data_IF_916185868077
#
_entry.id   IF_916185868077
#
_cell.length_a   1.000
_cell.length_b   1.000
_cell.length_c   1.000
_cell.angle_alpha   90.00
_cell.angle_beta   90.00
_cell.angle_gamma   90.00
#
_symmetry.space_group_name_H-M   'P 1'
#
loop_
_entity.id
_entity.type
_entity.pdbx_description
1 polymer ?
#
# COMPACT_ATOMS: atom_id res chain seq x y z
N UNK A 1 -0.65 2.00 13.91
CA UNK A 1 -0.24 0.89 14.02
C UNK A 1 -0.95 -0.51 12.64
N UNK A 2 -0.11 -0.30 11.45
CA UNK A 2 -1.07 -1.62 10.33
C UNK A 2 -0.34 -2.55 11.04
N UNK A 3 -1.05 -3.85 11.47
CA UNK A 3 -0.83 -5.04 11.33
C UNK A 3 -1.06 -5.46 10.09
N UNK A 4 0.11 -5.65 9.53
CA UNK A 4 0.62 -6.05 7.73
C UNK A 4 0.26 -8.02 8.69
N UNK A 5 -0.93 -8.66 7.73
CA UNK A 5 -1.28 -9.79 7.91
C UNK A 5 -0.11 -10.83 6.83
N UNK A 6 0.69 -11.71 6.95
CA UNK A 6 1.18 -12.70 6.91
C UNK A 6 0.56 -13.65 5.38
N UNK A 7 -0.96 -13.47 5.89
CA UNK A 7 -1.62 -14.61 4.70
C UNK A 7 -2.36 -13.93 3.68
N UNK A 8 -2.35 -12.45 4.39
CA UNK A 8 -3.57 -11.52 3.23
C UNK A 8 -2.05 -11.32 2.07
N UNK A 9 -0.87 -11.23 2.43
CA UNK A 9 -0.07 -11.02 2.01
C UNK A 9 0.05 -11.97 0.92
N UNK A 10 0.38 -12.75 1.55
CA UNK A 10 0.68 -14.16 0.21
C UNK A 10 -0.61 -14.52 -0.82
N UNK A 11 -1.49 -14.19 -0.29
CA UNK A 11 -2.75 -13.78 -1.08
C UNK A 11 -2.91 -12.77 -2.27
N UNK A 12 -2.18 -11.49 -1.74
CA UNK A 12 -2.11 -10.53 -2.77
C UNK A 12 -1.27 -11.00 -3.83
N UNK A 13 0.12 -11.46 -3.52
CA UNK A 13 1.08 -12.02 -4.17
C UNK A 13 0.80 -12.49 -5.10
N UNK A 14 0.14 -13.64 -5.21
CA UNK A 14 -0.57 -15.01 -5.71
C UNK A 14 -1.86 -14.18 -6.94
N UNK A 15 -2.56 -13.49 -6.32
CA UNK A 15 -3.31 -12.47 -7.04
C UNK A 15 -2.00 -11.74 -8.44
N UNK A 16 -1.75 -11.20 -7.44
CA UNK A 16 -0.44 -10.13 -8.90
C UNK A 16 0.27 -11.04 -9.63
N UNK A 17 0.23 -11.53 -9.38
CA UNK A 17 1.00 -13.56 -10.42
C UNK A 17 0.28 -13.66 -11.41
N UNK A 18 -0.97 -14.07 -11.14
CA UNK A 18 -1.81 -14.45 -11.96
C UNK A 18 -2.63 -13.22 -12.87
N UNK A 19 -2.64 -12.23 -12.30
CA UNK A 19 -3.08 -11.21 -12.82
C UNK A 19 -2.28 -10.41 -14.03
N UNK A 20 -0.98 -10.58 -13.64
CA UNK A 20 0.08 -9.86 -14.37
C UNK A 20 -0.08 -8.52 -14.91
N UNK A 21 -0.52 -7.21 -14.30
CA UNK A 21 -0.97 -6.05 -14.09
C UNK A 21 0.55 -5.11 -14.60
N UNK A 22 0.17 -4.60 -15.50
CA UNK A 22 1.02 -2.97 -15.43
C UNK A 22 1.41 -2.67 -14.67
N UNK A 23 0.16 -1.97 -13.99
CA UNK A 23 0.51 -0.94 -12.83
C UNK A 23 -0.19 -1.85 -11.35
N UNK A 24 0.61 -1.39 -10.65
CA UNK A 24 0.40 -1.93 -9.54
C UNK A 24 0.45 -0.77 -7.87
N UNK A 25 -0.82 -0.02 -7.26
CA UNK A 25 -1.05 0.95 -6.73
C UNK A 25 -1.42 0.54 -5.31
N UNK A 26 -0.29 1.31 -4.47
CA UNK A 26 -0.93 0.94 -2.92
C UNK A 26 -1.70 2.60 -2.34
N UNK A 27 -2.80 2.01 -2.08
CA UNK A 27 -3.89 2.93 -1.66
C UNK A 27 -3.64 3.29 -0.30
N UNK A 28 -3.61 4.43 0.30
CA UNK A 28 -3.29 5.32 1.70
C UNK A 28 -3.73 6.09 2.37
N UNK A 29 -5.20 6.42 3.58
CA UNK A 29 -5.01 7.49 4.10
C UNK A 29 -3.82 9.14 4.01
N UNK A 30 -4.56 10.22 3.89
CA UNK A 30 -2.69 10.83 4.02
C UNK A 30 -3.02 11.17 5.49
N UNK A 31 -3.76 11.24 6.89
CA UNK A 31 -3.67 11.80 7.95
C UNK A 31 -3.54 10.07 8.80
N UNK A 32 -2.89 9.01 8.50
CA UNK A 32 -1.69 8.49 8.61
C UNK A 32 -0.30 9.04 8.75
N UNK A 33 0.21 10.07 7.93
CA UNK A 33 1.39 10.39 7.96
C UNK A 33 2.41 9.93 7.36
N UNK A 34 3.36 9.82 8.53
CA UNK A 34 4.63 9.07 8.19
C UNK A 34 4.42 7.45 8.34
N UNK A 35 3.50 7.22 9.22
CA UNK A 35 3.18 5.66 8.97
C UNK A 35 2.70 5.16 7.52
N UNK A 36 1.57 6.30 6.40
CA UNK A 36 1.48 5.52 5.58
C UNK A 36 2.75 5.12 4.64
N UNK A 37 3.79 5.91 4.84
CA UNK A 37 4.97 5.49 3.64
C UNK A 37 5.81 4.05 4.55
N UNK A 38 5.87 4.43 5.70
CA UNK A 38 6.48 3.10 6.42
C UNK A 38 5.46 1.91 5.33
N UNK A 39 4.27 1.79 5.79
CA UNK A 39 3.58 0.93 5.32
C UNK A 39 3.67 0.47 3.55
N UNK A 40 3.72 1.53 3.24
CA UNK A 40 4.15 1.62 1.41
C UNK A 40 5.06 0.48 1.51
N UNK A 41 6.07 1.28 2.13
CA UNK A 41 7.97 0.36 2.07
C UNK A 41 7.63 -1.13 2.05
N UNK A 42 7.03 -1.18 3.25
CA UNK A 42 6.31 -3.11 3.34
C UNK A 42 5.92 -3.57 2.26
N UNK A 43 4.60 -3.07 2.11
CA UNK A 43 4.37 -3.62 0.86
C UNK A 43 5.31 -3.76 -0.42
N UNK A 44 5.72 -3.09 -0.18
CA UNK A 44 6.63 -3.16 -1.90
C UNK A 44 8.17 -4.26 -1.90
N UNK A 45 8.10 -4.40 -0.46
CA UNK A 45 8.65 -5.62 -0.50
C UNK A 45 8.35 -7.11 -0.70
N UNK A 46 6.80 -7.09 -0.54
CA UNK A 46 6.12 -8.13 -1.14
C UNK A 46 5.55 -8.38 -2.38
N UNK A 47 5.53 -6.91 -2.94
CA UNK A 47 4.03 -6.65 -4.09
C UNK A 47 4.95 -5.75 -4.70
N UNK A 48 5.54 -5.46 -6.16
CA UNK A 48 6.55 -5.02 -6.44
C UNK A 48 5.03 -3.78 -6.71
N UNK A 49 4.94 -2.56 -6.16
CA UNK A 49 4.18 -1.50 -6.76
C UNK A 49 4.99 -0.50 -7.66
N UNK A 50 4.12 0.12 -8.48
CA UNK A 50 4.68 1.42 -9.44
C UNK A 50 4.63 2.63 -8.56
N UNK A 51 3.31 3.13 -7.64
CA UNK A 51 2.89 4.12 -6.77
C UNK A 51 2.60 3.92 -5.92
N UNK A 52 1.71 4.74 -4.94
CA UNK A 52 1.14 5.18 -3.63
C UNK A 52 0.41 6.43 -4.07
N UNK A 53 -0.81 5.95 -3.67
CA UNK A 53 -2.19 7.11 -3.75
C UNK A 53 -2.68 7.47 -2.40
N UNK A 54 -1.94 8.97 -2.39
CA UNK A 54 -2.45 9.41 -0.76
C UNK A 54 -4.02 9.64 -1.03
N UNK A 55 -4.99 9.19 -0.12
CA UNK A 55 -6.16 9.53 -0.27
C UNK A 55 -7.09 10.44 1.22
N UNK A 56 -7.71 11.09 1.16
CA UNK A 56 -8.76 12.00 1.94
C UNK A 56 -7.21 13.28 2.45
N UNK A 57 -6.84 13.45 1.53
CA UNK A 57 -5.73 14.75 1.58
C UNK A 57 -6.59 15.94 1.99
N UNK A 58 -7.49 15.94 2.03
CA UNK A 58 -8.78 17.18 2.26
C UNK A 58 -8.66 17.26 4.23
N UNK A 59 -8.55 16.11 4.37
CA UNK A 59 -8.78 15.34 6.03
C UNK A 59 -7.36 15.78 6.70
N UNK A 60 -6.04 15.79 6.15
CA UNK A 60 -5.13 16.44 6.77
C UNK A 60 -4.54 17.39 7.26
N UNK A 61 -4.45 17.93 8.38
CA UNK A 61 -3.89 19.38 8.88
C UNK A 61 -2.59 19.51 8.19
N UNK A 62 -1.85 18.65 8.35
CA UNK A 62 -0.18 18.10 7.77
C UNK A 62 0.28 18.22 6.33
N UNK A 63 -1.29 17.81 5.23
CA UNK A 63 -1.00 17.28 3.87
C UNK A 63 -0.34 16.07 3.82
#
# INVERSE_FOLDING_TARGET
RLHIDEEMMAEAAAVHQEASPHETFFVVDSMAGQDAVNSARVFNETLPLTGVVLTKADGDAKG
#
